data_IF_688137469080
#
_entry.id   IF_688137469080
#
_cell.length_a   1.000
_cell.length_b   1.000
_cell.length_c   1.000
_cell.angle_alpha   90.00
_cell.angle_beta   90.00
_cell.angle_gamma   90.00
#
_symmetry.space_group_name_H-M   'P 1'
#
loop_
_entity.id
_entity.type
_entity.pdbx_description
1 polymer ?
#
# COMPACT_ATOMS: atom_id res chain seq x y z
N UNK A 1 -50.57 -5.58 30.87
CA UNK A 1 -49.34 -6.85 30.93
C UNK A 1 -48.01 -5.88 30.22
N UNK A 2 -47.31 -5.52 31.17
CA UNK A 2 -46.24 -5.34 30.97
C UNK A 2 -45.02 -5.90 30.05
N UNK A 3 -44.88 -6.10 28.87
CA UNK A 3 -43.81 -7.46 28.44
C UNK A 3 -42.56 -6.24 28.71
N UNK A 4 -41.79 -7.37 30.12
CA UNK A 4 -40.23 -7.09 29.94
C UNK A 4 -39.46 -7.59 28.54
N UNK A 5 -38.85 -7.03 28.20
CA UNK A 5 -37.71 -7.23 27.09
C UNK A 5 -36.52 -7.18 28.01
N UNK A 6 -36.66 -8.19 28.23
CA UNK A 6 -34.66 -8.54 28.41
C UNK A 6 -33.92 -8.19 27.45
N UNK A 7 -33.05 -7.49 26.83
CA UNK A 7 -32.19 -7.37 26.34
C UNK A 7 -30.53 -7.62 26.62
N UNK A 8 -30.22 -8.86 26.45
CA UNK A 8 -29.17 -9.41 27.20
C UNK A 8 -27.83 -9.19 25.96
N UNK A 9 -27.11 -8.30 26.27
CA UNK A 9 -26.01 -7.58 25.53
C UNK A 9 -24.43 -8.75 26.00
N UNK A 10 -24.56 -9.76 24.97
CA UNK A 10 -23.15 -10.48 24.66
C UNK A 10 -21.99 -9.63 23.95
N UNK A 11 -21.37 -9.11 24.90
CA UNK A 11 -19.85 -8.83 24.32
C UNK A 11 -18.61 -9.88 24.04
N UNK A 12 -18.47 -9.85 22.45
CA UNK A 12 -17.33 -11.07 21.97
C UNK A 12 -16.44 -10.54 21.80
N UNK A 13 -15.28 -10.64 22.62
CA UNK A 13 -13.91 -9.97 22.24
C UNK A 13 -12.63 -10.80 21.60
N UNK A 14 -12.29 -11.06 20.34
CA UNK A 14 -11.38 -11.48 19.68
C UNK A 14 -10.20 -12.20 20.16
N UNK A 15 -9.83 -11.15 21.21
CA UNK A 15 -8.19 -11.63 22.13
C UNK A 15 -8.59 -12.26 23.63
N UNK A 16 -9.71 -12.32 23.53
CA UNK A 16 -10.28 -12.93 25.24
C UNK A 16 -9.60 -14.20 24.69
N UNK A 17 -8.72 -14.64 26.35
CA UNK A 17 -8.20 -15.86 26.19
C UNK A 17 -7.25 -16.66 25.22
N UNK A 18 -6.92 -16.14 24.59
CA UNK A 18 -5.57 -16.09 23.16
C UNK A 18 -4.08 -15.62 24.09
N UNK A 19 -3.54 -16.82 23.72
CA UNK A 19 -1.79 -16.58 24.34
C UNK A 19 -1.22 -15.50 23.39
N UNK A 20 -0.54 -14.50 24.35
CA UNK A 20 0.09 -13.78 23.49
C UNK A 20 -0.81 -12.55 23.29
N UNK A 21 -2.26 -12.24 24.57
CA UNK A 21 -3.20 -10.63 23.81
C UNK A 21 -2.71 -9.72 24.04
N UNK A 22 -2.07 -9.91 25.37
CA UNK A 22 -1.28 -8.78 25.78
C UNK A 22 -0.12 -8.00 25.40
N UNK A 23 0.32 -8.83 24.02
CA UNK A 23 1.36 -8.61 22.86
C UNK A 23 1.32 -8.09 21.88
N UNK A 24 -0.39 -7.75 21.49
CA UNK A 24 -0.85 -8.10 20.51
C UNK A 24 -0.25 -6.79 19.76
N UNK A 25 0.36 -5.58 19.87
CA UNK A 25 1.09 -4.94 19.11
C UNK A 25 2.19 -5.12 18.26
N UNK A 26 2.94 -6.23 19.27
CA UNK A 26 4.23 -6.97 18.41
C UNK A 26 3.81 -8.32 18.02
N UNK A 27 3.09 -8.72 17.96
CA UNK A 27 2.66 -9.93 17.18
C UNK A 27 1.80 -9.83 15.81
N UNK A 28 3.00 -9.69 14.82
CA UNK A 28 2.33 -9.59 13.43
C UNK A 28 1.15 -11.28 13.36
N UNK A 29 1.69 -12.28 13.75
CA UNK A 29 0.46 -13.74 13.72
C UNK A 29 -0.77 -13.26 14.42
N UNK A 30 -0.95 -12.52 15.73
CA UNK A 30 -1.63 -11.87 16.23
C UNK A 30 -3.10 -11.20 15.21
N UNK A 31 -2.17 -9.99 14.52
CA UNK A 31 -2.66 -8.75 14.09
C UNK A 31 -2.80 -9.44 12.71
N UNK A 32 -2.53 -10.49 12.09
CA UNK A 32 -3.17 -11.06 10.83
C UNK A 32 -4.22 -11.93 11.23
N UNK A 33 -4.36 -12.69 12.54
CA UNK A 33 -5.22 -13.65 12.57
C UNK A 33 -6.55 -12.84 12.80
N UNK A 34 -6.07 -11.25 13.49
CA UNK A 34 -7.29 -10.80 13.61
C UNK A 34 -8.19 -9.69 12.62
N UNK A 35 -7.68 -9.59 11.01
CA UNK A 35 -8.11 -8.98 10.30
C UNK A 35 -9.01 -10.13 9.52
N UNK A 36 -10.10 -9.14 9.09
CA UNK A 36 -11.92 -9.65 8.66
C UNK A 36 -11.86 -8.63 7.32
N UNK A 37 -12.25 -9.91 6.48
CA UNK A 37 -13.38 -8.39 5.45
C UNK A 37 -14.44 -8.75 5.65
N UNK A 38 -14.81 -10.16 6.05
CA UNK A 38 -16.36 -10.34 6.48
C UNK A 38 -16.41 -11.09 7.88
N UNK A 39 -17.75 -10.68 8.45
CA UNK A 39 -18.39 -11.57 9.50
C UNK A 39 -19.50 -12.58 9.34
N UNK A 40 -19.27 -13.45 9.78
CA UNK A 40 -19.62 -14.68 9.52
C UNK A 40 -21.00 -15.05 11.14
N UNK A 41 -21.70 -14.66 11.59
CA UNK A 41 -22.59 -15.30 12.89
C UNK A 41 -23.39 -16.61 12.33
N UNK A 42 -23.04 -17.42 13.36
CA UNK A 42 -23.54 -18.66 13.05
C UNK A 42 -24.27 -19.40 14.10
N UNK A 43 -25.55 -19.27 14.17
CA UNK A 43 -26.67 -19.62 15.30
C UNK A 43 -26.91 -21.38 15.46
N UNK A 44 -26.35 -21.56 16.00
CA UNK A 44 -26.13 -23.04 16.50
C UNK A 44 -27.49 -23.63 16.67
N UNK A 45 -27.65 -23.40 18.21
CA UNK A 45 -28.32 -24.23 18.98
C UNK A 45 -29.23 -23.11 19.87
N UNK A 46 -30.76 -22.88 19.71
CA UNK A 46 -31.53 -22.38 20.83
C UNK A 46 -31.56 -22.93 22.33
N UNK A 47 -30.99 -22.07 23.18
CA UNK A 47 -31.07 -22.41 24.70
C UNK A 47 -32.61 -22.72 25.02
N UNK A 48 -32.77 -24.25 25.30
CA UNK A 48 -33.95 -24.33 26.18
C UNK A 48 -34.27 -24.58 27.95
N UNK A 49 -35.23 -24.14 28.58
CA UNK A 49 -34.92 -24.14 29.88
C UNK A 49 -35.01 -25.93 30.00
N UNK A 50 -35.56 -26.66 29.42
CA UNK A 50 -35.92 -28.37 29.57
C UNK A 50 -35.74 -28.97 28.56
N UNK A 51 -34.31 -28.52 28.35
CA UNK A 51 -33.68 -29.29 27.12
C UNK A 51 -33.37 -30.59 27.23
N UNK A 52 -33.48 -31.43 28.38
CA UNK A 52 -33.35 -32.16 28.99
C UNK A 52 -34.82 -33.33 28.63
N UNK A 53 -35.97 -32.70 28.91
CA UNK A 53 -37.28 -33.15 28.16
C UNK A 53 -37.86 -33.15 27.12
N UNK A 54 -36.69 -32.34 26.03
CA UNK A 54 -37.23 -32.10 25.00
C UNK A 54 -36.46 -32.84 23.62
N UNK A 55 -36.10 -34.50 24.93
CA UNK A 55 -35.23 -35.13 23.79
C UNK A 55 -36.51 -36.13 23.09
N UNK A 56 -37.35 -36.05 24.04
CA UNK A 56 -38.86 -36.80 23.72
C UNK A 56 -39.53 -35.81 22.57
N UNK A 57 -39.69 -34.85 22.89
CA UNK A 57 -40.77 -33.95 21.83
C UNK A 57 -39.89 -33.18 20.31
N UNK A 58 -38.74 -33.92 20.06
CA UNK A 58 -38.35 -34.00 19.17
C UNK A 58 -39.54 -33.79 17.84
N UNK A 59 -40.44 -34.31 17.35
CA UNK A 59 -41.28 -34.67 16.64
C UNK A 59 -42.14 -33.58 16.77
N UNK A 60 -42.28 -33.04 17.59
CA UNK A 60 -43.49 -31.68 17.53
C UNK A 60 -43.33 -30.54 17.11
N UNK A 61 -43.66 -30.21 15.83
CA UNK A 61 -43.73 -29.18 14.87
C UNK A 61 -43.95 -27.79 15.28
N UNK A 62 -44.54 -27.66 16.76
CA UNK A 62 -45.03 -26.51 17.67
C UNK A 62 -43.21 -26.10 18.26
N UNK A 63 -42.59 -27.11 18.48
CA UNK A 63 -41.17 -27.14 19.37
C UNK A 63 -40.58 -25.26 18.69
N UNK A 64 -40.69 -25.45 17.38
CA UNK A 64 -39.63 -24.72 16.28
C UNK A 64 -40.27 -23.50 16.41
N UNK A 65 -41.53 -23.42 16.49
CA UNK A 65 -42.15 -22.10 16.89
C UNK A 65 -42.28 -21.26 18.05
N UNK A 66 -41.93 -22.35 18.83
CA UNK A 66 -41.70 -21.70 20.37
C UNK A 66 -40.38 -20.73 20.89
N UNK A 67 -39.84 -21.58 20.34
CA UNK A 67 -38.12 -21.62 20.39
C UNK A 67 -37.27 -21.02 18.95
N UNK A 68 -36.74 -19.40 19.37
CA UNK A 68 -36.48 -18.99 18.10
C UNK A 68 -35.41 -18.07 18.58
N UNK A 69 -34.15 -17.43 18.24
CA UNK A 69 -33.29 -16.36 18.03
C UNK A 69 -34.19 -15.47 18.12
N UNK A 70 -34.17 -14.34 19.32
CA UNK A 70 -34.79 -12.99 19.01
C UNK A 70 -33.95 -12.28 19.01
N UNK A 71 -33.46 -11.43 17.78
CA UNK A 71 -32.02 -10.10 17.84
C UNK A 71 -32.59 -8.93 17.26
N UNK A 72 -32.35 -7.88 18.38
CA UNK A 72 -32.88 -7.12 18.06
C UNK A 72 -31.65 -6.60 17.50
N UNK A 73 -30.37 -6.24 17.60
CA UNK A 73 -29.56 -5.77 16.78
C UNK A 73 -28.12 -6.04 17.08
N UNK A 74 -27.57 -6.12 16.23
CA UNK A 74 -26.04 -6.34 15.49
C UNK A 74 -25.02 -5.63 15.69
N UNK A 75 -24.00 -4.99 16.41
CA UNK A 75 -23.31 -4.25 16.64
C UNK A 75 -21.77 -4.96 16.55
N UNK A 76 -21.24 -4.26 15.21
CA UNK A 76 -19.61 -4.83 15.42
C UNK A 76 -18.51 -4.07 14.95
N UNK A 77 -17.76 -4.02 15.74
CA UNK A 77 -17.03 -2.90 16.05
C UNK A 77 -15.98 -3.23 15.52
N UNK A 78 -14.50 -2.47 14.66
CA UNK A 78 -13.42 -2.69 14.63
C UNK A 78 -12.35 -1.49 14.19
N UNK A 79 -11.09 -1.50 14.21
CA UNK A 79 -10.53 -0.40 13.73
C UNK A 79 -10.10 -0.87 12.24
N UNK A 80 -9.17 0.48 11.79
CA UNK A 80 -8.87 0.19 10.34
C UNK A 80 -7.53 -0.48 10.47
N UNK A 81 -7.22 -1.23 9.14
CA UNK A 81 -6.28 -1.46 9.21
C UNK A 81 -5.17 -0.68 8.39
N UNK A 82 -4.42 0.38 8.41
CA UNK A 82 -4.12 1.24 7.91
C UNK A 82 -2.11 0.80 7.42
N UNK A 83 -1.75 -0.71 7.81
CA UNK A 83 -0.47 -1.04 7.87
C UNK A 83 0.32 0.09 8.50
N UNK A 84 0.39 0.55 9.15
CA UNK A 84 0.97 1.82 10.10
C UNK A 84 1.15 3.17 9.62
N UNK A 85 0.69 3.23 8.58
CA UNK A 85 0.72 4.46 8.02
C UNK A 85 -0.74 5.20 8.30
N UNK A 86 -1.39 5.44 8.92
CA UNK A 86 -2.74 6.12 9.20
C UNK A 86 -3.14 5.67 11.02
N UNK A 87 -3.58 6.72 11.16
CA UNK A 87 -4.33 6.59 12.88
C UNK A 87 -5.32 6.65 12.73
N UNK A 88 -5.90 7.21 11.39
CA UNK A 88 -7.75 7.46 11.72
C UNK A 88 -8.19 6.93 9.96
N UNK A 89 -9.17 6.40 9.70
CA UNK A 89 -9.83 6.18 8.57
C UNK A 89 -11.28 6.70 8.54
N UNK A 90 -11.84 7.37 7.76
CA UNK A 90 -12.70 7.88 7.21
C UNK A 90 -14.11 7.47 6.06
N UNK A 91 -15.30 7.50 6.00
CA UNK A 91 -15.95 6.92 4.78
C UNK A 91 -15.37 7.33 3.74
N UNK A 92 -14.90 6.96 2.68
CA UNK A 92 -14.72 7.58 1.24
C UNK A 92 -15.57 8.21 0.22
N UNK A 93 -16.40 7.74 0.21
CA UNK A 93 -17.76 8.55 -0.27
C UNK A 93 -19.00 8.12 0.93
N UNK A 94 -19.57 9.29 1.06
CA UNK A 94 -20.37 9.62 2.49
C UNK A 94 -21.81 9.47 1.47
N UNK A 95 -22.08 9.80 0.14
CA UNK A 95 -22.67 9.28 -0.62
C UNK A 95 -23.17 7.78 -1.28
N UNK A 96 -22.42 7.47 -1.32
CA UNK A 96 -21.88 5.56 -1.92
C UNK A 96 -23.13 4.97 -0.86
N UNK A 97 -24.15 4.26 -1.13
CA UNK A 97 -24.36 2.83 -0.65
C UNK A 97 -23.50 1.81 0.44
N UNK A 98 -22.11 1.37 -0.40
CA UNK A 98 -21.02 1.04 -0.04
C UNK A 98 -20.32 2.14 0.76
N UNK A 99 -20.50 2.08 2.32
CA UNK A 99 -20.02 3.04 2.96
C UNK A 99 -18.53 2.32 2.90
N UNK A 100 -18.08 2.15 2.14
CA UNK A 100 -15.92 2.19 2.31
C UNK A 100 -15.26 3.04 2.97
N UNK A 101 -14.50 2.60 4.29
CA UNK A 101 -13.63 3.00 4.84
C UNK A 101 -12.05 2.76 4.36
N UNK A 102 -11.85 4.45 4.42
CA UNK A 102 -10.39 4.38 3.80
C UNK A 102 -9.46 5.20 4.59
N UNK A 103 -8.73 4.54 5.00
CA UNK A 103 -7.44 5.02 5.43
C UNK A 103 -6.66 6.74 5.01
N UNK A 104 -6.56 7.63 6.03
CA UNK A 104 -6.25 9.06 5.82
C UNK A 104 -4.26 8.20 6.24
N UNK A 105 -4.24 8.04 4.72
CA UNK A 105 -2.73 7.88 4.33
C UNK A 105 -1.57 8.56 4.67
N UNK A 106 -0.47 8.75 5.68
CA UNK A 106 0.96 9.45 5.81
C UNK A 106 1.65 8.20 5.10
N UNK A 107 2.65 9.00 5.14
CA UNK A 107 3.93 8.62 4.73
C UNK A 107 4.42 8.39 3.43
N UNK A 108 3.78 9.96 2.70
CA UNK A 108 3.58 8.67 1.10
C UNK A 108 3.34 8.13 0.88
N UNK A 109 2.39 7.06 1.39
CA UNK A 109 1.44 6.09 0.88
C UNK A 109 0.49 6.24 0.55
N UNK A 110 -0.13 5.36 -0.30
CA UNK A 110 -1.79 5.49 -0.89
C UNK A 110 -2.59 3.95 -1.23
N UNK A 111 -3.60 4.70 -1.88
CA UNK A 111 -4.44 3.23 -1.67
C UNK A 111 -5.84 3.08 -0.65
N UNK A 112 -6.61 2.24 -0.45
CA UNK A 112 -7.51 2.74 1.06
C UNK A 112 -6.94 2.00 1.81
N UNK A 113 -6.26 1.10 2.75
CA UNK A 113 -5.18 0.97 3.49
C UNK A 113 -3.87 1.50 3.59
N UNK A 114 -3.80 2.16 2.79
CA UNK A 114 -1.56 2.84 2.69
C UNK A 114 -1.18 1.25 2.39
N UNK A 115 -1.62 0.41 1.34
CA UNK A 115 -1.03 -0.68 1.28
C UNK A 115 0.23 -0.47 -0.40
N UNK A 116 0.51 0.60 -1.03
CA UNK A 116 1.10 0.89 -1.86
C UNK A 116 1.72 2.22 -1.51
N UNK A 117 2.66 2.53 -2.19
CA UNK A 117 3.46 4.11 -1.58
C UNK A 117 3.06 4.67 -2.79
N UNK A 118 2.73 6.62 -2.62
CA UNK A 118 2.04 7.19 -4.15
C UNK A 118 2.82 7.09 -4.98
N UNK A 119 2.71 7.31 -6.06
CA UNK A 119 3.26 7.29 -7.11
C UNK A 119 4.19 8.45 -7.65
N UNK A 120 5.72 8.38 -7.77
CA UNK A 120 6.64 9.24 -7.90
C UNK A 120 7.20 9.17 -6.43
N UNK A 121 7.15 8.16 -5.62
CA UNK A 121 7.72 7.75 -4.11
C UNK A 121 7.88 6.46 -4.08
N UNK A 122 7.73 5.51 -5.52
CA UNK A 122 8.64 4.44 -5.31
C UNK A 122 9.93 4.04 -5.19
N UNK A 123 10.83 4.61 -4.61
CA UNK A 123 12.05 4.62 -4.40
C UNK A 123 12.63 3.16 -3.92
N UNK A 124 11.79 2.80 -2.78
CA UNK A 124 12.09 1.69 -1.83
C UNK A 124 11.19 0.77 -1.94
N UNK A 125 11.30 -0.38 -1.79
CA UNK A 125 10.11 -1.82 -1.70
C UNK A 125 8.79 -1.11 -0.36
N UNK A 126 8.01 -1.06 -0.51
CA UNK A 126 6.85 -0.23 0.30
C UNK A 126 6.73 -1.67 1.41
N UNK A 127 6.72 -1.52 2.52
CA UNK A 127 6.74 -2.26 3.86
C UNK A 127 5.94 -1.67 4.68
N UNK A 128 5.19 -2.34 6.16
CA UNK A 128 4.43 -1.95 6.57
C UNK A 128 5.26 -0.81 7.66
N UNK A 129 5.18 -0.06 8.44
CA UNK A 129 5.37 1.03 9.11
C UNK A 129 5.34 0.55 10.51
N UNK A 130 6.15 0.24 11.60
CA UNK A 130 5.68 -0.17 12.53
C UNK A 130 6.88 0.35 13.97
N UNK A 131 6.85 0.29 14.96
CA UNK A 131 7.64 0.73 15.95
C UNK A 131 9.37 0.14 15.97
N UNK A 132 9.46 -0.89 15.50
CA UNK A 132 10.53 -1.61 15.46
C UNK A 132 10.64 -1.33 13.68
N UNK A 133 10.70 -1.03 13.17
CA UNK A 133 10.84 -0.77 11.57
C UNK A 133 10.15 0.61 10.77
N UNK A 134 10.66 1.25 11.41
CA UNK A 134 10.29 2.86 10.98
C UNK A 134 10.01 2.83 8.97
N UNK A 135 8.87 3.25 8.53
CA UNK A 135 9.02 3.09 7.27
C UNK A 135 8.24 4.42 6.39
N UNK A 136 8.95 4.67 5.48
CA UNK A 136 8.25 6.03 4.88
C UNK A 136 8.53 5.84 3.58
N UNK A 137 7.87 5.97 2.07
CA UNK A 137 7.84 5.88 0.97
C UNK A 137 8.60 7.00 0.77
N UNK A 138 9.28 7.29 -0.04
CA UNK A 138 10.70 8.05 -0.80
C UNK A 138 10.94 8.81 -2.02
N UNK A 139 10.88 9.53 -2.54
CA UNK A 139 10.94 9.90 -4.03
C UNK A 139 11.39 9.88 -4.45
N UNK A 140 11.22 9.26 -5.97
CA UNK A 140 12.14 9.32 -7.01
C UNK A 140 12.86 10.19 -7.42
N UNK A 141 14.58 9.70 -7.79
CA UNK A 141 15.42 11.18 -8.02
C UNK A 141 14.97 10.64 -9.99
N UNK A 142 14.51 11.77 -10.07
CA UNK A 142 14.26 11.91 -11.63
C UNK A 142 14.67 13.47 -12.61
N UNK A 143 15.20 13.49 -11.69
CA UNK A 143 15.94 14.80 -12.02
C UNK A 143 14.73 16.17 -12.75
N UNK A 144 13.77 16.42 -12.30
CA UNK A 144 12.58 16.96 -12.54
C UNK A 144 12.12 16.28 -14.27
N UNK A 145 12.48 15.20 -14.52
CA UNK A 145 12.63 14.68 -15.90
C UNK A 145 11.10 13.96 -15.71
N UNK A 146 10.53 13.34 -15.16
CA UNK A 146 9.52 12.66 -14.69
C UNK A 146 8.81 12.93 -13.22
N UNK A 147 7.74 12.54 -13.14
CA UNK A 147 7.13 12.83 -11.93
C UNK A 147 6.33 11.00 -11.70
N UNK A 148 6.61 10.33 -12.03
CA UNK A 148 6.08 8.84 -11.57
C UNK A 148 7.77 7.92 -12.20
N UNK A 149 7.61 6.96 -10.80
CA UNK A 149 8.41 5.95 -10.99
C UNK A 149 8.32 4.66 -10.88
N UNK A 150 8.33 3.79 -10.55
CA UNK A 150 8.17 2.46 -10.58
C UNK A 150 9.31 1.68 -9.59
N UNK A 151 8.67 1.00 -8.46
CA UNK A 151 10.13 0.19 -8.35
C UNK A 151 10.48 -1.38 -8.66
N UNK A 152 11.66 -0.93 -9.18
CA UNK A 152 11.69 -2.61 -9.80
C UNK A 152 13.02 -3.42 -8.62
N UNK A 153 12.69 -4.81 -7.95
CA UNK A 153 13.61 -5.24 -7.35
C UNK A 153 14.81 -5.99 -7.79
N UNK A 154 14.91 -6.03 -9.48
CA UNK A 154 16.49 -5.88 -10.38
C UNK A 154 17.12 -5.00 -10.26
N UNK A 155 16.28 -3.73 -10.30
CA UNK A 155 17.53 -2.58 -10.65
C UNK A 155 18.26 -2.00 -8.95
N UNK A 156 16.90 -2.05 -8.03
CA UNK A 156 17.58 -2.43 -6.46
C UNK A 156 18.58 -3.38 -6.26
N UNK A 157 18.70 -4.73 -6.63
CA UNK A 157 19.77 -5.66 -6.17
C UNK A 157 20.96 -5.50 -7.10
N UNK A 158 20.95 -4.69 -8.45
CA UNK A 158 22.14 -3.94 -9.08
C UNK A 158 22.61 -2.48 -8.62
N UNK A 159 21.87 -2.20 -7.55
CA UNK A 159 22.49 -1.03 -7.40
C UNK A 159 22.17 0.48 -8.40
N UNK A 160 21.50 0.20 -9.20
CA UNK A 160 21.70 0.87 -10.34
C UNK A 160 20.34 2.33 -10.15
N UNK A 161 19.66 2.35 -9.02
CA UNK A 161 19.01 3.61 -9.25
C UNK A 161 19.58 4.76 -8.03
N UNK A 162 19.68 5.89 -8.34
CA UNK A 162 20.19 6.78 -7.49
C UNK A 162 18.85 7.75 -6.66
N UNK A 163 19.07 7.58 -5.65
CA UNK A 163 18.16 8.10 -4.28
C UNK A 163 17.86 10.35 -4.77
N UNK A 164 17.70 10.93 -3.88
CA UNK A 164 17.50 12.26 -3.94
C UNK A 164 18.74 12.77 -2.95
N UNK A 165 19.01 12.02 -2.44
CA UNK A 165 20.40 12.37 -1.54
C UNK A 165 21.99 11.95 -2.30
N UNK A 166 22.06 11.46 -3.27
CA UNK A 166 23.05 10.78 -4.20
C UNK A 166 23.37 9.30 -4.09
N UNK A 167 22.61 8.95 -3.31
CA UNK A 167 23.53 7.42 -3.53
C UNK A 167 22.44 6.35 -3.79
N UNK A 168 23.13 5.40 -4.65
CA UNK A 168 22.44 3.84 -5.26
C UNK A 168 22.08 3.18 -3.99
N UNK A 169 20.45 3.67 -3.65
CA UNK A 169 19.75 3.16 -2.57
C UNK A 169 18.53 3.18 -3.12
N UNK A 170 17.99 1.77 -3.12
CA UNK A 170 16.48 1.45 -4.04
C UNK A 170 16.75 1.25 -5.32
N UNK A 171 15.06 0.99 -5.72
CA UNK A 171 14.62 0.19 -6.97
C UNK A 171 14.12 1.12 -7.79
N UNK A 172 13.73 2.79 -7.46
CA UNK A 172 12.78 3.60 -8.19
C UNK A 172 13.16 3.59 -10.07
N UNK A 173 12.35 2.99 -10.82
CA UNK A 173 12.85 3.35 -11.93
C UNK A 173 12.06 4.65 -12.66
N UNK A 174 12.31 5.48 -12.84
CA UNK A 174 11.59 6.45 -13.46
C UNK A 174 10.90 6.84 -14.69
N UNK A 175 9.70 6.44 -15.27
CA UNK A 175 8.71 6.53 -15.86
C UNK A 175 8.66 7.86 -16.87
N UNK A 176 8.28 7.24 -18.75
CA UNK A 176 8.07 8.76 -19.19
C UNK A 176 8.81 9.28 -19.01
N UNK A 177 10.09 9.64 -19.07
CA UNK A 177 11.43 10.36 -19.14
C UNK A 177 11.36 11.46 -20.27
N UNK A 178 11.20 12.74 -19.58
CA UNK A 178 10.89 13.64 -20.83
C UNK A 178 12.07 14.78 -21.10
N UNK A 179 12.09 15.70 -21.85
CA UNK A 179 13.45 16.76 -22.32
C UNK A 179 14.35 16.32 -22.74
N UNK A 180 14.03 14.78 -23.72
CA UNK A 180 14.90 13.67 -24.34
C UNK A 180 15.87 13.37 -23.76
N UNK A 181 15.57 12.56 -22.33
CA UNK A 181 16.40 12.09 -21.48
C UNK A 181 15.17 10.54 -21.38
N UNK A 182 16.36 10.08 -21.08
CA UNK A 182 16.23 8.29 -20.75
C UNK A 182 17.04 7.60 -19.98
N UNK A 183 17.17 6.35 -19.51
CA UNK A 183 17.26 5.65 -17.90
C UNK A 183 17.25 5.52 -16.58
N UNK A 184 17.22 4.43 -16.29
CA UNK A 184 16.31 4.58 -14.42
C UNK A 184 16.46 5.92 -14.03
N UNK A 185 17.18 6.70 -13.87
CA UNK A 185 16.93 8.50 -13.32
C UNK A 185 16.56 9.01 -14.11
N UNK A 186 16.19 8.58 -15.76
CA UNK A 186 15.90 9.92 -17.05
C UNK A 186 17.31 10.83 -16.92
N UNK A 187 18.73 10.06 -16.20
CA UNK A 187 19.99 10.66 -16.32
C UNK A 187 20.57 10.26 -17.49
N UNK A 188 20.42 10.45 -18.56
CA UNK A 188 21.23 9.87 -19.78
C UNK A 188 20.70 10.58 -20.96
N UNK A 189 21.16 10.73 -22.36
CA UNK A 189 19.96 11.33 -23.16
C UNK A 189 19.93 10.11 -24.32
N UNK A 190 18.77 10.53 -24.61
CA UNK A 190 17.94 9.57 -25.91
C UNK A 190 19.56 9.53 -26.92
N UNK A 191 19.46 8.79 -28.14
CA UNK A 191 20.18 8.50 -29.01
C UNK A 191 20.06 9.83 -29.82
N UNK A 192 20.93 10.84 -30.42
CA UNK A 192 21.23 11.51 -31.13
C UNK A 192 21.01 13.20 -30.42
N UNK A 193 20.74 12.57 -29.16
CA UNK A 193 20.86 14.23 -28.36
C UNK A 193 22.33 13.57 -27.30
N UNK A 194 22.94 14.93 -26.75
CA UNK A 194 24.01 14.63 -25.65
C UNK A 194 23.98 15.90 -24.90
N UNK A 195 24.35 16.01 -23.65
CA UNK A 195 24.59 16.92 -22.57
C UNK A 195 25.64 17.87 -23.20
N UNK A 196 25.48 19.29 -22.85
CA UNK A 196 27.01 20.09 -22.58
C UNK A 196 27.23 19.97 -21.41
N UNK A 197 28.05 20.47 -21.68
CA UNK A 197 29.15 19.99 -20.36
C UNK A 197 28.42 21.05 -19.13
N UNK A 198 28.61 22.37 -19.56
CA UNK A 198 27.70 23.01 -18.52
C UNK A 198 26.35 23.36 -17.89
N UNK A 199 25.84 22.31 -18.64
CA UNK A 199 24.20 21.82 -17.63
C UNK A 199 24.31 20.87 -16.86
N UNK A 200 23.36 21.34 -16.07
CA UNK A 200 23.09 20.36 -15.00
C UNK A 200 21.55 19.34 -15.48
N UNK A 201 21.54 18.14 -14.65
CA UNK A 201 20.34 17.17 -15.00
C UNK A 201 19.51 17.83 -14.59
N UNK A 202 18.71 18.56 -13.79
CA UNK A 202 18.08 19.07 -13.40
C UNK A 202 17.47 20.49 -14.30
N UNK A 203 17.91 20.61 -15.36
CA UNK A 203 17.42 21.52 -16.41
C UNK A 203 16.76 20.58 -17.65
N UNK A 204 15.73 21.61 -17.63
CA UNK A 204 14.96 21.00 -19.08
C UNK A 204 15.34 20.62 -20.61
N UNK A 205 16.19 21.58 -20.62
CA UNK A 205 17.12 21.86 -21.48
C UNK A 205 18.42 21.23 -22.18
N UNK A 206 18.39 19.84 -21.13
CA UNK A 206 20.00 19.32 -20.64
C UNK A 206 19.90 18.21 -21.56
N UNK A 207 19.29 17.75 -22.34
CA UNK A 207 19.69 16.88 -23.76
C UNK A 207 19.09 17.75 -25.28
N UNK A 208 20.07 18.60 -25.84
CA UNK A 208 20.52 18.92 -27.05
C UNK A 208 20.81 18.20 -28.03
N UNK A 209 19.74 18.75 -29.29
CA UNK A 209 20.26 17.34 -30.15
C UNK A 209 21.72 17.75 -31.14
N UNK A 210 22.47 16.58 -31.30
CA UNK A 210 23.56 16.56 -32.34
C UNK A 210 23.26 16.95 -33.57
N UNK A 211 23.84 18.16 -33.82
CA UNK A 211 23.72 18.85 -34.85
C UNK A 211 24.83 18.02 -35.98
N UNK A 212 24.61 17.08 -37.08
CA UNK A 212 25.42 16.23 -37.73
C UNK A 212 25.99 17.70 -38.73
N UNK A 213 26.94 18.45 -38.23
CA UNK A 213 27.26 19.38 -39.14
C UNK A 213 28.29 18.56 -40.00
N UNK A 214 27.29 18.73 -41.38
CA UNK A 214 28.20 18.15 -42.98
C UNK A 214 29.15 18.73 -43.35
N UNK A 215 30.11 19.99 -42.95
CA UNK A 215 31.16 20.22 -43.31
C UNK A 215 32.38 20.70 -42.41
N UNK A 216 33.30 19.66 -41.95
CA UNK A 216 34.99 19.65 -42.53
C UNK A 216 35.01 18.14 -42.21
N UNK A 217 35.32 17.69 -43.46
CA UNK A 217 36.30 16.67 -43.85
C UNK A 217 38.14 17.91 -44.75
N UNK A 218 38.21 18.17 -43.73
CA UNK A 218 39.56 19.05 -43.85
C UNK A 218 40.38 17.96 -43.88
N UNK A 219 40.68 17.55 -44.89
CA UNK A 219 42.17 16.70 -45.24
C UNK A 219 43.38 17.01 -44.04
N UNK A 220 43.42 16.41 -43.57
CA UNK A 220 44.59 16.70 -42.78
C UNK A 220 46.11 15.70 -43.96
N UNK A 221 46.26 16.90 -44.35
CA UNK A 221 47.31 16.27 -45.07
C UNK A 221 48.81 16.14 -44.09
N UNK A 222 49.14 15.03 -44.28
CA UNK A 222 50.24 14.33 -43.23
C UNK A 222 51.81 14.97 -43.78
N UNK A 223 52.23 15.82 -43.43
CA UNK A 223 53.71 16.34 -43.64
C UNK A 223 54.49 15.19 -42.84
N UNK A 224 54.98 14.02 -43.72
CA UNK A 224 56.07 13.22 -43.67
C UNK A 224 57.33 14.32 -43.67
N UNK A 225 57.82 14.46 -42.05
CA UNK A 225 59.28 14.76 -42.32
C UNK A 225 60.32 13.37 -42.60
N UNK A 226 61.20 13.40 -43.53
CA UNK A 226 62.04 12.68 -43.63
C UNK A 226 63.11 12.92 -43.12
N UNK A 227 64.10 12.87 -42.37
CA UNK A 227 65.48 12.97 -41.97
C UNK A 227 66.48 11.51 -42.30
#
# INVERSE_FOLDING_TARGET
MSNFIFVLKIPVRLLNSRPSANNYFNSTVLQEWTRATNVRIRLLRTKNLLGHLMSVARQDPTVTRRYFYSIKDISIGGRCMCNGHANTCNILDPRSANRVLACQCQHNTCGIQCQECCPGFEQKKWSQNTNARPFNCEPCNCFGHSNKCVYSEEIDLEGKSLDIHGNYEGGGVCQNCQHNTEGVNCNKCKPTFYRPYEKHWNETDVCRRKFLSYNTFRTVQLISFQL
#
